data_IF_288708231193
#
_entry.id   IF_288708231193
#
_cell.length_a   1.000
_cell.length_b   1.000
_cell.length_c   1.000
_cell.angle_alpha   90.00
_cell.angle_beta   90.00
_cell.angle_gamma   90.00
#
_symmetry.space_group_name_H-M   'P 1'
#
loop_
_entity.id
_entity.type
_entity.pdbx_description
1 polymer ?
#
# COMPACT_ATOMS: atom_id res chain seq x y z
N UNK A 1 4.50 -20.01 -1.73
CA UNK A 1 4.87 -18.44 -2.14
C UNK A 1 6.64 -17.97 -0.91
N UNK A 2 7.13 -17.80 -2.10
CA UNK A 2 8.56 -17.73 -1.87
C UNK A 2 8.75 -16.17 -1.08
N UNK A 3 9.02 -16.00 0.28
CA UNK A 3 8.92 -14.52 1.12
C UNK A 3 10.39 -14.04 0.79
N UNK A 4 10.90 -12.93 -0.09
CA UNK A 4 12.32 -12.27 -0.38
C UNK A 4 11.81 -10.75 1.01
N UNK A 5 12.61 -11.32 2.07
CA UNK A 5 12.74 -9.46 2.78
C UNK A 5 13.27 -8.59 1.68
N UNK A 6 12.76 -8.05 1.03
CA UNK A 6 13.49 -6.80 0.55
C UNK A 6 13.59 -6.08 1.29
N UNK A 7 15.54 -5.77 1.43
CA UNK A 7 15.78 -4.56 2.58
C UNK A 7 15.53 -2.95 2.62
N UNK A 8 14.25 -2.82 1.57
CA UNK A 8 13.80 -1.39 0.80
C UNK A 8 12.66 -1.18 1.93
N UNK A 9 12.62 -2.69 2.43
CA UNK A 9 10.79 -2.46 2.91
C UNK A 9 11.09 -2.16 4.68
N UNK A 10 10.61 -0.83 5.12
CA UNK A 10 11.01 -0.46 5.94
C UNK A 10 9.94 -1.09 7.41
N UNK A 11 10.10 -1.68 8.09
CA UNK A 11 8.83 -2.76 8.82
C UNK A 11 7.73 -3.39 8.00
N UNK A 12 8.30 -4.23 6.53
CA UNK A 12 8.13 -5.22 6.17
C UNK A 12 8.01 -6.22 5.27
N UNK A 13 7.52 -6.64 4.28
CA UNK A 13 7.68 -8.20 3.73
C UNK A 13 7.37 -7.79 2.13
N UNK A 14 7.95 -8.33 1.02
CA UNK A 14 7.30 -8.35 -0.14
C UNK A 14 7.17 -10.06 -0.67
N UNK A 15 6.13 -10.10 -1.63
CA UNK A 15 5.37 -11.71 -1.83
C UNK A 15 5.22 -10.97 -3.32
N UNK A 16 5.76 -12.06 -3.87
CA UNK A 16 6.11 -11.79 -5.82
C UNK A 16 5.30 -13.07 -5.75
N UNK A 17 4.49 -12.36 -7.06
CA UNK A 17 3.68 -14.08 -7.53
C UNK A 17 4.44 -14.97 -8.28
N UNK A 18 5.13 -16.00 -7.91
CA UNK A 18 5.02 -16.91 -9.07
C UNK A 18 4.19 -18.64 -9.23
N UNK A 19 3.48 -18.86 -10.32
CA UNK A 19 3.27 -19.62 -10.69
C UNK A 19 3.77 -20.38 -11.84
N UNK A 20 3.34 -22.05 -11.20
CA UNK A 20 3.62 -23.39 -12.18
C UNK A 20 3.18 -23.13 -13.26
N UNK A 21 3.62 -23.88 -14.40
CA UNK A 21 3.32 -23.71 -15.48
C UNK A 21 2.02 -24.21 -16.19
N UNK A 22 1.45 -24.84 -15.09
CA UNK A 22 -0.03 -25.47 -15.51
C UNK A 22 -1.07 -24.70 -14.75
N UNK A 23 -0.61 -24.13 -13.54
CA UNK A 23 -1.55 -23.59 -12.74
C UNK A 23 -2.44 -22.17 -13.28
N UNK A 24 -3.79 -22.47 -13.80
CA UNK A 24 -4.63 -21.21 -14.90
C UNK A 24 -4.87 -20.75 -13.19
N UNK A 25 -5.79 -21.07 -12.57
CA UNK A 25 -6.27 -20.04 -11.16
C UNK A 25 -4.90 -18.94 -11.12
N UNK A 26 -3.66 -19.51 -10.70
CA UNK A 26 -2.75 -18.29 -10.72
C UNK A 26 -2.32 -17.67 -11.80
N UNK A 27 -1.98 -18.23 -13.09
CA UNK A 27 -2.37 -17.15 -14.08
C UNK A 27 -3.08 -16.50 -14.51
N UNK A 28 -4.82 -16.68 -14.07
CA UNK A 28 -5.91 -16.10 -14.15
C UNK A 28 -6.19 -14.70 -13.20
N UNK A 29 -5.26 -14.48 -12.32
CA UNK A 29 -5.35 -13.88 -10.99
C UNK A 29 -4.19 -12.87 -11.34
N UNK A 30 -4.88 -11.11 -11.91
CA UNK A 30 -3.52 -10.07 -12.27
C UNK A 30 -2.67 -9.61 -11.22
N UNK A 31 -2.85 -10.25 -10.04
CA UNK A 31 -1.87 -9.53 -9.26
C UNK A 31 -0.45 -9.89 -9.20
N UNK A 32 0.60 -9.12 -9.54
CA UNK A 32 1.91 -9.43 -9.55
C UNK A 32 2.65 -9.78 -8.16
N UNK A 33 2.43 -8.38 -7.76
CA UNK A 33 3.01 -8.50 -6.18
C UNK A 33 2.26 -7.67 -5.08
N UNK A 34 2.47 -8.34 -3.67
CA UNK A 34 2.06 -8.00 -2.55
C UNK A 34 2.76 -7.32 -1.57
N UNK A 35 2.71 -6.25 -1.12
CA UNK A 35 3.83 -5.53 -0.20
C UNK A 35 2.42 -5.82 0.76
N UNK A 36 3.45 -5.95 1.53
CA UNK A 36 3.06 -5.90 3.46
C UNK A 36 3.87 -5.16 4.57
N UNK A 37 3.77 -4.04 4.50
CA UNK A 37 3.68 -2.99 5.69
C UNK A 37 2.74 -2.80 6.95
N UNK A 38 3.87 -2.50 8.40
CA UNK A 38 3.77 -2.77 9.59
C UNK A 38 3.82 -1.10 9.96
N UNK A 39 3.31 -0.68 10.61
CA UNK A 39 3.21 0.90 10.98
C UNK A 39 2.77 1.15 12.39
N UNK A 40 3.22 2.22 13.22
CA UNK A 40 2.37 2.58 14.21
C UNK A 40 2.52 4.31 14.31
N UNK A 41 1.43 4.37 15.02
CA UNK A 41 1.04 5.68 15.59
C UNK A 41 0.38 6.05 16.57
N UNK A 42 0.86 7.38 17.44
CA UNK A 42 0.08 7.53 18.66
C UNK A 42 -1.78 7.92 18.09
N UNK A 43 -2.09 7.52 19.84
CA UNK A 43 -3.60 7.61 19.62
C UNK A 43 -3.81 9.23 19.55
N UNK A 44 -4.50 9.18 18.22
CA UNK A 44 -4.89 11.12 18.40
C UNK A 44 -6.51 11.76 18.70
N UNK A 45 -6.58 12.85 19.00
CA UNK A 45 -7.91 13.47 19.60
C UNK A 45 -8.22 13.97 18.51
N UNK A 46 -7.20 14.82 17.79
CA UNK A 46 -7.32 15.52 16.32
C UNK A 46 -6.47 15.11 15.36
N UNK A 47 -6.31 15.65 14.14
CA UNK A 47 -5.16 15.90 13.00
C UNK A 47 -5.33 17.08 12.25
N UNK A 48 -4.50 17.98 13.38
CA UNK A 48 -4.40 19.39 12.42
C UNK A 48 -3.80 19.71 11.27
N UNK A 49 -2.36 18.67 10.92
CA UNK A 49 -2.00 18.42 9.53
C UNK A 49 -2.18 17.27 9.04
N UNK A 50 -2.38 16.61 7.87
CA UNK A 50 -2.20 15.36 7.00
C UNK A 50 -1.08 14.31 7.82
N UNK A 51 -1.03 13.42 8.30
CA UNK A 51 0.64 12.95 9.15
C UNK A 51 0.99 11.92 8.03
N UNK A 52 2.19 11.89 7.31
CA UNK A 52 2.32 10.80 6.57
C UNK A 52 2.77 9.43 7.36
N UNK A 53 1.89 8.17 7.05
CA UNK A 53 1.85 7.20 7.31
C UNK A 53 2.84 5.98 7.00
N UNK A 54 3.01 6.22 5.44
CA UNK A 54 3.36 5.55 4.63
C UNK A 54 3.82 6.01 3.02
N UNK A 55 5.13 6.03 2.48
CA UNK A 55 5.39 6.12 1.04
C UNK A 55 6.15 5.02 0.23
N UNK A 56 5.25 4.90 -0.71
CA UNK A 56 5.18 3.64 -1.50
C UNK A 56 6.04 4.44 -2.81
N UNK A 57 7.23 3.77 -3.31
CA UNK A 57 7.91 3.60 -4.52
C UNK A 57 7.84 3.02 -5.72
N UNK A 58 6.95 3.48 -6.92
CA UNK A 58 6.97 2.42 -7.50
C UNK A 58 8.06 2.53 -8.58
N UNK A 59 9.06 1.13 -8.85
CA UNK A 59 10.44 1.82 -9.58
C UNK A 59 9.39 1.09 -10.90
N UNK A 60 9.55 1.80 -11.91
CA UNK A 60 9.08 1.56 -13.51
C UNK A 60 9.70 2.28 -14.38
N UNK A 61 10.25 1.33 -15.34
CA UNK A 61 10.90 1.75 -16.58
C UNK A 61 10.08 2.57 -17.75
N UNK A 62 10.87 4.06 -18.08
CA UNK A 62 9.38 4.46 -19.31
C UNK A 62 9.37 3.71 -20.33
N UNK A 63 7.77 3.49 -20.92
CA UNK A 63 7.33 4.82 -20.53
C UNK A 63 5.52 4.40 -19.75
N UNK A 64 5.98 3.48 -18.77
CA UNK A 64 4.79 3.44 -17.78
C UNK A 64 4.47 4.29 -16.86
N UNK A 65 3.04 4.51 -16.77
CA UNK A 65 2.50 5.50 -15.13
C UNK A 65 2.08 4.35 -14.38
N UNK A 66 1.84 4.69 -13.45
CA UNK A 66 0.99 3.99 -12.23
C UNK A 66 0.30 4.65 -11.56
N UNK A 67 -1.20 4.31 -10.99
CA UNK A 67 -2.44 4.77 -10.06
C UNK A 67 -1.88 4.42 -8.56
N UNK A 68 -2.26 5.41 -8.21
CA UNK A 68 -3.05 4.49 -7.06
C UNK A 68 -4.36 4.81 -6.45
N UNK A 69 -4.79 3.69 -5.40
CA UNK A 69 -5.63 3.37 -4.97
C UNK A 69 -6.18 3.38 -3.63
N UNK A 70 -6.97 3.54 -3.01
CA UNK A 70 -7.37 3.43 -1.28
C UNK A 70 -8.68 2.71 -1.43
N UNK A 71 -8.60 1.46 -0.57
CA UNK A 71 -9.76 1.11 -0.24
C UNK A 71 -10.89 1.48 0.66
N UNK A 72 -11.99 1.29 0.55
CA UNK A 72 -13.37 1.63 1.34
C UNK A 72 -13.28 1.88 3.02
N UNK A 73 -12.29 1.01 3.54
CA UNK A 73 -12.08 1.13 4.54
C UNK A 73 -10.94 2.11 5.33
N UNK A 74 -9.93 2.27 4.50
CA UNK A 74 -8.59 3.42 4.65
C UNK A 74 -9.04 4.55 4.19
N UNK A 75 -10.17 4.99 3.17
CA UNK A 75 -10.72 6.34 2.72
C UNK A 75 -11.35 6.42 4.47
N UNK A 76 -11.84 6.08 5.10
CA UNK A 76 -12.36 6.78 6.11
C UNK A 76 -11.13 7.54 7.18
N UNK A 77 -9.93 6.93 7.33
CA UNK A 77 -9.53 7.99 8.36
C UNK A 77 -8.02 8.55 7.43
N UNK A 78 -8.02 7.95 6.27
CA UNK A 78 -6.74 8.40 5.29
C UNK A 78 -7.34 8.78 4.14
N UNK A 79 -6.43 9.29 3.36
CA UNK A 79 -6.47 9.48 2.01
C UNK A 79 -4.73 9.33 1.31
N UNK A 80 -5.15 8.77 0.04
CA UNK A 80 -3.69 8.71 -1.21
C UNK A 80 -3.36 9.91 -1.51
N UNK A 81 -2.41 10.50 -1.50
CA UNK A 81 -1.38 11.59 -2.37
C UNK A 81 -0.53 10.93 -3.34
N UNK A 82 -1.09 11.06 -4.78
CA UNK A 82 -0.10 10.89 -5.74
C UNK A 82 1.30 11.56 -6.12
N UNK A 83 2.61 11.41 -6.25
CA UNK A 83 3.28 12.67 -6.98
C UNK A 83 4.03 12.05 -8.23
N UNK A 84 4.06 11.70 -9.26
CA UNK A 84 4.14 10.73 -10.23
C UNK A 84 4.12 9.18 -9.66
N UNK A 85 5.35 8.57 -9.29
CA UNK A 85 5.44 7.31 -9.11
C UNK A 85 5.25 6.76 -7.66
N UNK A 86 5.22 8.04 -6.82
CA UNK A 86 5.20 7.78 -5.41
C UNK A 86 3.76 8.03 -4.95
N UNK A 87 3.12 7.19 -4.28
CA UNK A 87 1.97 6.80 -3.40
C UNK A 87 2.09 7.19 -1.89
N UNK A 88 1.54 8.87 -1.46
CA UNK A 88 1.91 8.99 -0.14
C UNK A 88 0.42 8.60 0.58
N UNK A 89 0.48 7.51 1.44
CA UNK A 89 -1.01 7.26 2.37
C UNK A 89 -0.59 8.29 3.81
N UNK A 90 -1.75 9.31 3.56
CA UNK A 90 -1.66 10.46 4.91
C UNK A 90 -3.16 9.93 5.99
N UNK A 91 -2.59 10.07 7.19
CA UNK A 91 -3.43 10.14 7.91
C UNK A 91 -4.13 11.27 8.02
N UNK A 92 -5.40 11.69 8.14
CA UNK A 92 -6.44 13.25 7.86
C UNK A 92 -7.56 13.54 8.47
N UNK A 93 -7.69 11.83 9.37
CA UNK A 93 -8.79 11.86 10.63
C UNK A 93 -8.18 11.31 11.41
N UNK A 94 -8.22 11.69 12.92
CA UNK A 94 -7.83 11.12 14.06
C UNK A 94 -8.24 9.90 14.42
N UNK A 95 -7.78 8.76 14.67
CA UNK A 95 -8.28 7.70 15.44
C UNK A 95 -7.45 7.60 16.71
N UNK A 96 -8.18 7.11 17.82
CA UNK A 96 -8.56 6.54 19.59
C UNK A 96 -8.23 5.34 19.18
N UNK A 97 -6.62 5.10 19.71
CA UNK A 97 -6.42 4.01 19.85
C UNK A 97 -6.66 3.17 21.24
N UNK A 98 -6.78 1.95 21.74
CA UNK A 98 -5.85 0.80 21.37
C UNK A 98 -6.68 0.31 20.28
N UNK A 99 -6.54 0.34 18.76
CA UNK A 99 -6.52 -0.27 17.62
C UNK A 99 -5.91 -1.02 16.44
N UNK A 100 -6.23 -1.82 15.95
CA UNK A 100 -5.39 -1.86 14.96
C UNK A 100 -6.11 -1.94 13.86
N UNK A 101 -5.81 -0.93 12.18
CA UNK A 101 -7.05 -0.36 11.28
C UNK A 101 -5.60 -1.43 10.25
N UNK A 102 -6.14 -1.84 8.89
CA UNK A 102 -5.72 -2.54 8.01
C UNK A 102 -6.40 -1.99 6.37
N UNK A 103 -5.40 -1.24 6.01
CA UNK A 103 -5.75 -0.78 4.97
C UNK A 103 -5.35 -1.18 3.67
N UNK A 104 -5.65 -1.01 2.41
CA UNK A 104 -5.38 -2.03 0.94
C UNK A 104 -4.97 -0.59 0.05
N UNK A 105 -3.63 -0.62 -0.31
CA UNK A 105 -3.68 -0.03 -1.55
C UNK A 105 -3.61 -0.35 -2.64
N UNK A 106 -4.38 -0.18 -3.68
CA UNK A 106 -4.22 -0.76 -5.07
C UNK A 106 -2.93 -0.30 -5.89
N UNK A 107 -2.41 -0.69 -6.73
CA UNK A 107 -0.89 0.09 -7.42
C UNK A 107 -1.14 -0.87 -8.85
N UNK A 108 -1.99 0.22 -9.29
CA UNK A 108 -1.95 -0.18 -11.02
C UNK A 108 -0.69 0.57 -12.12
N UNK A 109 -0.02 -0.44 -12.77
CA UNK A 109 1.20 -0.13 -13.78
C UNK A 109 0.80 -0.15 -14.64
N UNK A 110 -0.11 0.94 -15.54
CA UNK A 110 -0.17 1.25 -17.09
C UNK A 110 0.68 1.42 -18.42
N UNK A 111 -0.16 1.15 -19.38
CA UNK A 111 0.89 1.43 -20.32
C UNK A 111 0.89 2.84 -20.51
N UNK A 112 1.43 3.34 -22.12
CA UNK A 112 0.92 4.94 -22.40
C UNK A 112 -0.54 5.02 -22.78
N UNK A 113 -0.83 3.48 -23.30
CA UNK A 113 -2.51 3.41 -23.91
C UNK A 113 -3.02 2.97 -22.58
N UNK A 114 -3.04 3.74 -21.59
CA UNK A 114 -4.05 3.35 -20.07
C UNK A 114 -4.19 2.02 -19.71
N UNK A 115 -3.48 0.99 -21.14
CA UNK A 115 -3.45 -0.24 -20.11
C UNK A 115 -3.04 -0.98 -19.26
N UNK A 116 -3.83 -1.64 -18.63
CA UNK A 116 -2.72 -1.88 -16.98
C UNK A 116 -2.64 -3.30 -17.25
N UNK A 117 -0.84 -3.35 -16.76
CA UNK A 117 0.05 -4.33 -17.22
C UNK A 117 0.64 -4.83 -16.20
N UNK A 118 0.59 -4.96 -14.72
CA UNK A 118 0.20 -5.29 -13.10
C UNK A 118 -0.56 -4.54 -12.00
N UNK A 119 -0.66 -5.39 -12.06
CA UNK A 119 -1.67 -5.26 -10.32
C UNK A 119 -1.18 -5.30 -9.40
N UNK A 120 -0.59 -4.27 -8.92
CA UNK A 120 0.54 -4.57 -6.90
C UNK A 120 -0.52 -4.03 -5.75
N UNK A 121 0.05 -5.08 -4.81
CA UNK A 121 -1.20 -4.47 -3.26
C UNK A 121 -0.21 -4.15 -2.72
N UNK A 122 -0.72 -3.18 -1.91
CA UNK A 122 0.36 -3.14 -0.31
C UNK A 122 -0.78 -3.20 0.65
N UNK A 123 -0.53 -3.18 1.39
CA UNK A 123 -1.51 -3.96 2.71
C UNK A 123 -0.63 -3.47 3.82
N UNK A 124 -1.08 -2.14 4.49
CA UNK A 124 -0.76 -2.01 5.75
C UNK A 124 -1.50 -2.12 6.99
N UNK A 125 -0.53 -2.52 7.78
CA UNK A 125 -1.15 -2.71 9.28
C UNK A 125 -0.81 -1.76 9.73
N UNK A 126 -1.33 -1.05 10.07
CA UNK A 126 -1.36 0.14 11.37
C UNK A 126 -1.68 0.20 12.83
N UNK A 127 -0.87 -0.04 13.97
CA UNK A 127 -1.12 -0.55 14.93
C UNK A 127 -1.61 1.41 15.94
N UNK A 128 -2.59 1.63 16.60
CA UNK A 128 -2.60 2.46 17.21
C UNK A 128 -2.38 2.87 18.08
N UNK A 129 -1.38 3.21 18.93
CA UNK A 129 -1.19 2.86 20.22
C UNK A 129 -2.54 3.55 21.44
N UNK A 130 -2.48 3.02 22.76
CA UNK A 130 -3.47 3.02 24.00
C UNK A 130 -2.95 4.84 24.32
N UNK A 131 -1.70 5.69 23.70
CA UNK A 131 -1.35 6.24 24.49
C UNK A 131 -1.00 7.52 23.32
N UNK A 132 -1.77 9.14 23.47
CA UNK A 132 -1.44 10.28 22.88
C UNK A 132 -0.12 10.47 23.09
N UNK A 133 0.51 11.19 21.91
CA UNK A 133 1.72 12.33 22.39
C UNK A 133 0.77 14.12 22.55
#
# INVERSE_FOLDING_TARGET
MISNTDPRIQDGYSCIKVCGPDDTACMGNHTREILYQFRAIPSMKFVTNPLEVSRIHTHMGVPFSVDYGLDRVGQRHFRIEQDRNIGIVQLVKAIQGPTTETIRVSINTKSRTDVILAFNVAIIEIHVSRHSF
#
